data_IF_502245623168
#
_entry.id   IF_502245623168
#
_cell.length_a   1.000
_cell.length_b   1.000
_cell.length_c   1.000
_cell.angle_alpha   90.00
_cell.angle_beta   90.00
_cell.angle_gamma   90.00
#
_symmetry.space_group_name_H-M   'P 1'
#
loop_
_entity.id
_entity.type
_entity.pdbx_description
1 polymer ?
#
# COMPACT_ATOMS: atom_id res chain seq x y z
N UNK A 1 15.50 51.12 -15.62
CA UNK A 1 14.09 50.38 -16.22
C UNK A 1 14.48 49.23 -17.16
N UNK A 2 13.79 48.15 -17.08
CA UNK A 2 13.33 47.08 -17.68
C UNK A 2 13.55 45.85 -16.95
N UNK A 3 13.25 45.23 -16.21
CA UNK A 3 12.84 43.93 -15.58
C UNK A 3 12.73 42.47 -16.45
N UNK A 4 13.38 41.47 -16.08
CA UNK A 4 12.67 40.55 -16.43
C UNK A 4 13.38 39.25 -15.81
N UNK A 5 13.06 38.71 -14.08
CA UNK A 5 12.12 37.70 -14.22
C UNK A 5 11.81 36.48 -14.49
N UNK A 6 13.20 35.75 -13.78
CA UNK A 6 13.56 34.81 -14.13
C UNK A 6 12.15 33.51 -13.41
N UNK A 7 11.54 33.33 -14.14
CA UNK A 7 10.36 32.29 -13.64
C UNK A 7 11.44 31.25 -13.39
N UNK A 8 11.10 30.69 -12.01
CA UNK A 8 11.22 29.15 -11.75
C UNK A 8 10.65 28.33 -12.18
N UNK A 9 10.81 27.68 -13.37
CA UNK A 9 9.91 26.39 -13.54
C UNK A 9 9.69 25.14 -12.76
N UNK A 10 8.30 25.42 -12.56
CA UNK A 10 7.97 24.25 -11.32
C UNK A 10 8.28 22.62 -12.24
N UNK A 11 9.00 21.71 -12.11
CA UNK A 11 9.61 20.28 -12.90
C UNK A 11 8.01 19.74 -12.36
N UNK A 12 7.30 19.58 -13.46
CA UNK A 12 6.14 19.20 -13.15
C UNK A 12 6.74 17.44 -13.15
N UNK A 13 6.50 16.75 -11.80
CA UNK A 13 7.28 15.33 -11.50
C UNK A 13 5.74 14.35 -13.10
N UNK A 14 6.52 14.86 -13.85
CA UNK A 14 6.03 13.84 -14.90
C UNK A 14 6.16 11.86 -14.03
N UNK A 15 5.36 11.72 -13.35
CA UNK A 15 5.04 10.45 -12.69
C UNK A 15 4.06 10.01 -11.90
N UNK A 16 2.98 10.77 -11.74
CA UNK A 16 2.12 11.04 -10.91
C UNK A 16 0.88 10.93 -11.60
N UNK A 17 0.83 9.82 -12.30
CA UNK A 17 -0.22 9.28 -13.12
C UNK A 17 -1.18 8.75 -12.04
N UNK A 18 -2.39 9.16 -11.60
CA UNK A 18 -3.57 8.49 -10.58
C UNK A 18 -3.92 7.65 -11.21
N UNK A 19 -3.24 6.14 -10.60
CA UNK A 19 -4.06 4.99 -11.23
C UNK A 19 -5.55 5.11 -11.34
N UNK A 20 -5.55 5.30 -12.70
CA UNK A 20 -7.35 5.17 -12.77
C UNK A 20 -7.78 3.68 -11.90
N UNK A 21 -8.53 3.86 -10.82
CA UNK A 21 -9.18 2.72 -10.44
C UNK A 21 -10.46 2.78 -11.45
N UNK A 22 -10.55 1.63 -12.11
CA UNK A 22 -11.86 1.60 -13.14
C UNK A 22 -12.94 2.45 -12.32
N UNK A 23 -13.77 2.81 -12.64
CA UNK A 23 -14.83 3.69 -13.07
C UNK A 23 -15.98 2.62 -12.35
N UNK A 24 -16.36 2.52 -10.95
CA UNK A 24 -17.38 1.29 -10.62
C UNK A 24 -17.16 0.69 -9.66
N UNK A 25 -16.31 0.76 -9.18
CA UNK A 25 -15.86 -0.50 -7.55
C UNK A 25 -14.89 0.57 -6.41
N UNK A 26 -15.25 0.81 -5.71
CA UNK A 26 -14.64 1.78 -4.19
C UNK A 26 -13.69 0.85 -4.05
N UNK A 27 -12.25 1.14 -4.50
CA UNK A 27 -11.33 0.46 -3.77
C UNK A 27 -10.77 1.23 -1.95
N UNK A 28 -11.12 0.71 -1.02
CA UNK A 28 -10.06 0.96 0.38
C UNK A 28 -8.77 0.63 0.16
N UNK A 29 -8.52 1.48 1.23
CA UNK A 29 -7.14 1.54 1.63
C UNK A 29 -6.83 0.60 2.59
N UNK A 30 -6.03 -0.88 2.11
CA UNK A 30 -4.86 -1.61 3.21
C UNK A 30 -3.96 -1.07 3.56
N UNK A 31 -3.82 -0.88 4.71
CA UNK A 31 -2.52 -0.33 5.29
C UNK A 31 -1.95 -1.43 6.54
N UNK A 32 -0.87 -1.67 6.73
CA UNK A 32 -0.32 -2.52 7.65
C UNK A 32 1.36 -1.97 7.70
N UNK A 33 1.99 -2.26 8.51
CA UNK A 33 3.30 -2.64 9.23
C UNK A 33 3.88 -3.61 9.44
N UNK A 34 4.69 -3.53 8.26
CA UNK A 34 5.64 -4.80 7.97
C UNK A 34 7.17 -4.57 8.17
N UNK A 35 8.13 -5.85 7.82
CA UNK A 35 9.63 -5.38 8.04
C UNK A 35 9.90 -5.28 6.74
N UNK A 36 10.80 -4.33 6.43
CA UNK A 36 11.37 -3.51 5.10
C UNK A 36 11.54 -4.97 4.47
N UNK A 37 12.24 -6.09 4.50
CA UNK A 37 12.88 -7.22 4.00
C UNK A 37 10.81 -8.11 3.09
N UNK A 38 10.19 -8.10 4.42
CA UNK A 38 9.04 -8.30 3.99
C UNK A 38 8.33 -7.95 2.70
N UNK A 39 8.18 -6.25 2.70
CA UNK A 39 8.07 -5.24 1.98
C UNK A 39 8.21 -5.74 0.70
N UNK A 40 10.17 -5.67 0.37
CA UNK A 40 10.50 -6.01 -0.34
C UNK A 40 10.60 -7.42 -1.32
N UNK A 41 10.42 -8.36 -0.74
CA UNK A 41 9.96 -10.12 -0.95
C UNK A 41 8.40 -10.04 -1.79
N UNK A 42 7.55 -9.07 -1.16
CA UNK A 42 6.17 -8.49 -1.83
C UNK A 42 6.14 -8.19 -2.99
N UNK A 43 7.10 -6.79 -3.17
CA UNK A 43 7.71 -6.52 -3.98
C UNK A 43 8.14 -6.88 -5.60
N UNK A 44 9.10 -7.21 -4.75
CA UNK A 44 10.11 -8.11 -6.15
C UNK A 44 8.98 -9.52 -6.58
N UNK A 45 7.92 -10.10 -5.92
CA UNK A 45 7.20 -11.40 -6.53
C UNK A 45 6.03 -10.36 -6.98
N UNK A 46 5.55 -9.55 -6.95
CA UNK A 46 4.35 -8.75 -7.81
C UNK A 46 5.02 -8.07 -8.97
N UNK A 47 6.40 -7.58 -9.06
CA UNK A 47 7.21 -7.23 -10.51
C UNK A 47 7.44 -8.49 -10.91
N UNK A 48 7.51 -9.48 -10.40
CA UNK A 48 8.13 -11.10 -11.37
C UNK A 48 6.33 -11.31 -11.92
N UNK A 49 5.23 -11.02 -11.67
CA UNK A 49 4.45 -11.16 -11.89
C UNK A 49 3.37 -10.58 -12.58
N UNK A 50 4.65 -9.18 -12.68
CA UNK A 50 4.13 -8.24 -13.58
C UNK A 50 3.12 -7.21 -13.89
N UNK A 51 2.39 -7.15 -12.10
CA UNK A 51 0.84 -6.83 -11.41
C UNK A 51 1.75 -5.96 -10.59
N UNK A 52 0.46 -5.26 -10.29
CA UNK A 52 0.83 -3.85 -8.93
C UNK A 52 1.04 -4.69 -7.80
N UNK A 53 1.75 -4.33 -7.15
CA UNK A 53 1.28 -4.96 -5.18
C UNK A 53 0.53 -4.43 -4.78
N UNK A 54 -0.95 -3.96 -4.88
CA UNK A 54 -2.08 -3.88 -4.12
C UNK A 54 -2.66 -5.59 -5.11
N UNK A 55 -2.73 -5.44 -6.39
CA UNK A 55 -3.08 -6.48 -6.93
C UNK A 55 -2.52 -8.01 -6.43
N UNK A 56 -1.36 -8.02 -5.94
CA UNK A 56 -0.49 -8.94 -5.04
C UNK A 56 -1.23 -9.06 -4.32
N UNK A 57 -1.58 -8.83 -3.80
CA UNK A 57 -1.79 -8.74 -1.88
C UNK A 57 -3.05 -9.08 -2.43
N UNK A 58 -3.84 -8.60 -2.58
CA UNK A 58 -5.48 -9.32 -3.09
C UNK A 58 -5.60 -10.44 -3.62
N UNK A 59 -4.59 -10.78 -4.57
CA UNK A 59 -4.33 -12.17 -4.73
C UNK A 59 -4.07 -13.16 -3.82
N UNK A 60 -3.01 -12.64 -3.01
CA UNK A 60 -2.96 -13.69 -1.62
C UNK A 60 -3.73 -13.70 -0.51
N UNK A 61 -4.50 -12.79 -0.33
CA UNK A 61 -5.44 -12.56 0.48
C UNK A 61 -6.72 -13.79 0.15
N UNK A 62 -6.97 -13.69 -1.15
CA UNK A 62 -8.17 -14.83 -1.87
C UNK A 62 -7.43 -15.90 -1.72
N UNK A 63 -6.60 -16.11 -2.23
CA UNK A 63 -5.65 -17.65 -2.20
C UNK A 63 -5.96 -18.16 -0.77
N UNK A 64 -5.34 -17.24 0.43
CA UNK A 64 -5.57 -17.46 1.68
C UNK A 64 -6.77 -17.67 2.28
N UNK A 65 -7.78 -17.30 1.79
CA UNK A 65 -9.19 -17.66 1.49
C UNK A 65 -9.75 -19.16 1.22
N UNK A 66 -8.99 -19.15 0.86
CA UNK A 66 -9.39 -20.91 -0.07
C UNK A 66 -8.86 -21.68 0.47
N UNK A 67 -7.16 -21.68 0.46
CA UNK A 67 -6.22 -22.95 0.53
C UNK A 67 -6.11 -22.32 2.48
N UNK A 68 -5.98 -21.66 3.35
CA UNK A 68 -6.05 -21.66 4.21
C UNK A 68 -4.37 -21.93 5.00
N UNK A 69 -3.32 -21.29 4.16
CA UNK A 69 -2.15 -21.55 4.18
C UNK A 69 -1.74 -21.12 5.74
N UNK A 70 -1.85 -20.11 6.22
CA UNK A 70 -1.65 -20.20 7.89
C UNK A 70 -2.59 -19.58 9.10
N UNK A 71 -2.97 -20.60 9.53
CA UNK A 71 -4.13 -19.93 10.68
C UNK A 71 -2.92 -18.63 11.44
N UNK A 72 -3.10 -17.66 12.03
CA UNK A 72 -2.75 -16.79 13.07
C UNK A 72 -2.65 -17.87 14.60
N UNK A 73 -2.08 -17.92 14.92
CA UNK A 73 -2.08 -18.64 16.48
C UNK A 73 -3.08 -17.88 17.38
N UNK A 74 -4.27 -17.92 17.24
CA UNK A 74 -4.96 -16.92 18.35
C UNK A 74 -4.96 -15.34 17.86
N UNK A 75 -5.78 -15.00 17.63
CA UNK A 75 -5.40 -13.31 17.89
C UNK A 75 -4.53 -12.80 19.11
N UNK A 76 -3.40 -12.36 18.96
CA UNK A 76 -3.31 -11.65 20.23
C UNK A 76 -4.26 -11.21 21.10
N UNK A 77 -4.83 -11.48 22.52
CA UNK A 77 -5.09 -10.36 23.05
C UNK A 77 -4.29 -9.28 23.40
N UNK A 78 -5.46 -8.15 22.27
CA UNK A 78 -4.68 -6.94 22.59
C UNK A 78 -5.19 -6.56 24.11
N UNK A 79 -4.56 -6.67 24.92
CA UNK A 79 -4.60 -6.10 26.20
C UNK A 79 -5.29 -4.84 26.01
N UNK A 80 -7.32 -4.75 26.25
CA UNK A 80 -7.82 -3.23 25.99
C UNK A 80 -7.40 -2.36 26.78
N UNK A 81 -6.50 -2.68 28.20
CA UNK A 81 -5.94 -1.58 28.94
C UNK A 81 -4.87 -0.79 28.21
N UNK A 82 -3.97 -1.00 27.10
CA UNK A 82 -2.94 0.12 26.53
C UNK A 82 -3.87 1.05 25.73
N UNK A 83 -5.23 1.13 25.32
CA UNK A 83 -6.08 2.07 24.48
C UNK A 83 -6.59 3.16 25.75
N UNK A 84 -6.79 3.22 27.03
CA UNK A 84 -6.92 3.96 27.92
C UNK A 84 -6.27 4.59 28.37
N UNK A 85 -5.06 4.97 28.23
CA UNK A 85 -3.80 5.90 28.70
C UNK A 85 -3.35 7.09 27.69
N UNK A 86 -4.01 7.99 27.62
CA UNK A 86 -3.16 8.84 26.27
C UNK A 86 -4.29 9.88 25.85
N UNK A 87 -5.22 10.55 26.45
CA UNK A 87 -6.09 11.82 26.38
C UNK A 87 -5.40 12.92 27.13
#
# INVERSE_FOLDING_TARGET
>A
MHSAGSMSAMAAVRGRAKRAVPAGTPAVLLQGRVSPETRDAARAAADAAGISIAAYIELLVQADAREHFVRPESPLCLDEEAFAQGA
#
